data_IF_326453586524
#
_entry.id   IF_326453586524
#
_cell.length_a   1.000
_cell.length_b   1.000
_cell.length_c   1.000
_cell.angle_alpha   90.00
_cell.angle_beta   90.00
_cell.angle_gamma   90.00
#
_symmetry.space_group_name_H-M   'P 1'
#
loop_
_entity.id
_entity.type
_entity.pdbx_description
1 polymer ?
#
# COMPACT_ATOMS: atom_id res chain seq x y z
N UNK A 1 13.01 17.79 21.48
CA UNK A 1 12.83 16.47 20.43
C UNK A 1 13.43 15.32 20.90
N UNK A 2 13.07 14.37 20.72
CA UNK A 2 14.20 12.94 21.09
C UNK A 2 14.82 12.84 20.26
N UNK A 3 16.14 12.26 20.83
CA UNK A 3 17.03 11.28 19.85
C UNK A 3 16.40 10.28 19.00
N UNK A 4 16.91 10.14 17.84
CA UNK A 4 16.43 9.35 16.85
C UNK A 4 16.96 7.99 17.15
N UNK A 5 17.73 7.51 17.91
CA UNK A 5 17.83 6.40 18.29
C UNK A 5 17.23 5.64 19.28
N UNK A 6 17.32 7.07 20.62
CA UNK A 6 15.91 6.53 21.53
C UNK A 6 14.53 6.30 21.11
N UNK A 7 14.26 7.24 19.69
CA UNK A 7 12.33 6.85 19.71
C UNK A 7 12.54 5.71 18.74
N UNK A 8 14.09 5.08 17.57
CA UNK A 8 14.10 4.15 17.12
C UNK A 8 14.16 2.60 18.68
N UNK A 9 14.65 2.32 18.96
CA UNK A 9 14.50 1.69 20.67
C UNK A 9 13.19 1.66 20.63
N UNK A 10 12.81 2.84 21.64
CA UNK A 10 11.14 2.55 21.95
C UNK A 10 10.58 1.80 20.80
N UNK A 11 10.24 2.17 19.73
CA UNK A 11 9.60 1.65 18.96
C UNK A 11 9.46 0.14 18.32
N UNK A 12 10.93 -0.37 18.49
CA UNK A 12 11.40 -1.34 18.50
C UNK A 12 10.87 -2.52 19.73
N UNK A 13 11.17 -2.24 20.77
CA UNK A 13 10.27 -2.19 21.69
C UNK A 13 9.21 -2.64 22.13
N UNK A 14 8.40 -1.35 21.91
CA UNK A 14 6.69 -1.02 21.74
C UNK A 14 6.13 -1.86 20.81
N UNK A 15 6.62 -2.43 19.60
CA UNK A 15 6.29 -3.43 18.16
C UNK A 15 6.84 -4.89 19.37
N UNK A 16 7.84 -5.32 19.64
CA UNK A 16 7.85 -6.40 19.70
C UNK A 16 6.81 -6.98 21.24
N UNK A 17 6.17 -5.86 22.17
CA UNK A 17 5.45 -5.97 23.14
C UNK A 17 4.17 -5.70 22.86
N UNK A 18 3.76 -5.83 21.97
CA UNK A 18 2.72 -5.81 21.15
C UNK A 18 2.53 -7.08 20.29
N UNK A 19 3.40 -7.39 19.53
CA UNK A 19 3.55 -9.12 18.91
C UNK A 19 3.77 -9.86 20.03
N UNK A 20 4.11 -9.52 21.37
CA UNK A 20 3.75 -10.68 22.36
C UNK A 20 2.63 -10.61 23.22
N UNK A 21 1.61 -10.35 22.73
CA UNK A 21 0.47 -10.36 23.47
C UNK A 21 -0.49 -11.15 22.36
N UNK A 22 -0.32 -11.24 21.18
CA UNK A 22 -0.68 -12.20 20.61
C UNK A 22 -0.26 -13.96 20.88
N UNK A 23 0.50 -14.14 21.77
CA UNK A 23 0.77 -15.41 22.12
C UNK A 23 -0.39 -15.97 22.60
N UNK A 24 -0.37 -17.08 22.30
CA UNK A 24 -1.54 -17.85 23.07
C UNK A 24 -3.30 -17.59 22.30
N UNK A 25 -3.22 -16.55 21.53
CA UNK A 25 -4.39 -16.25 20.83
C UNK A 25 -5.29 -17.10 19.87
N UNK A 26 -6.01 -17.67 19.92
CA UNK A 26 -6.95 -18.51 19.19
C UNK A 26 -6.69 -18.11 17.48
N UNK A 27 -5.74 -19.17 17.24
CA UNK A 27 -5.52 -19.28 15.01
C UNK A 27 -4.31 -18.26 15.21
N UNK A 28 -3.45 -17.95 16.03
CA UNK A 28 -2.24 -17.63 15.86
C UNK A 28 -1.36 -18.70 16.16
N UNK A 29 -0.52 -19.21 14.97
CA UNK A 29 0.30 -19.78 14.68
C UNK A 29 2.03 -19.25 15.19
N UNK A 30 2.39 -20.45 15.85
CA UNK A 30 4.21 -19.98 16.15
C UNK A 30 5.01 -19.78 14.90
N UNK A 31 4.27 -20.07 13.88
CA UNK A 31 5.34 -19.53 12.54
C UNK A 31 5.00 -17.81 12.22
N UNK A 32 3.96 -17.93 12.28
CA UNK A 32 3.36 -16.47 12.20
C UNK A 32 3.66 -15.08 13.24
N UNK A 33 3.57 -15.63 14.80
CA UNK A 33 4.24 -15.00 15.94
C UNK A 33 5.87 -14.71 15.64
N UNK A 34 6.64 -15.77 15.20
CA UNK A 34 7.88 -15.52 14.77
C UNK A 34 8.03 -14.44 13.61
N UNK A 35 7.11 -14.48 12.96
CA UNK A 35 7.24 -13.91 11.55
C UNK A 35 7.14 -12.37 12.19
N UNK A 36 5.96 -12.12 12.89
CA UNK A 36 5.52 -10.63 13.49
C UNK A 36 6.98 -10.06 14.22
N UNK A 37 7.80 -11.06 15.05
CA UNK A 37 9.10 -10.50 15.96
C UNK A 37 10.11 -9.99 14.98
N UNK A 38 10.27 -10.17 14.02
CA UNK A 38 11.19 -10.20 12.77
C UNK A 38 10.44 -9.21 11.89
N UNK A 39 10.39 -7.85 12.27
CA UNK A 39 9.54 -6.64 11.90
C UNK A 39 11.06 -6.69 10.61
N UNK A 40 10.62 -6.29 9.55
CA UNK A 40 11.00 -6.24 7.60
C UNK A 40 10.68 -4.28 7.46
N UNK A 41 9.66 -3.93 7.58
CA UNK A 41 9.03 -3.01 7.44
C UNK A 41 8.83 -1.97 8.22
N UNK A 42 9.34 -0.82 8.00
CA UNK A 42 8.76 0.42 9.00
C UNK A 42 7.87 1.43 8.32
N UNK A 43 6.72 1.76 8.98
CA UNK A 43 5.90 2.27 8.20
C UNK A 43 5.73 3.41 8.78
N UNK A 44 6.37 4.90 8.55
CA UNK A 44 6.21 5.85 9.33
C UNK A 44 4.63 6.95 9.31
N UNK A 45 3.96 6.09 9.37
CA UNK A 45 2.37 6.42 9.09
C UNK A 45 1.27 6.99 10.09
N UNK A 46 1.35 6.32 10.99
CA UNK A 46 0.38 6.49 12.35
C UNK A 46 0.15 7.72 12.51
N UNK A 47 0.40 8.64 13.25
CA UNK A 47 -0.28 9.79 13.47
C UNK A 47 0.79 11.20 13.48
N UNK A 48 0.47 12.38 12.56
CA UNK A 48 0.81 13.63 12.47
C UNK A 48 2.09 13.13 11.54
N UNK A 49 2.84 14.12 11.13
CA UNK A 49 3.26 14.32 10.09
C UNK A 49 4.70 14.17 10.37
N UNK A 50 4.93 13.00 9.65
CA UNK A 50 6.83 12.56 9.89
C UNK A 50 7.49 13.35 9.31
N UNK A 51 7.61 13.88 8.56
CA UNK A 51 8.33 15.13 7.89
C UNK A 51 8.42 16.71 9.04
N UNK A 52 7.60 16.62 9.74
CA UNK A 52 7.94 17.87 11.31
C UNK A 52 8.53 17.23 12.04
N UNK A 53 9.30 16.16 12.08
CA UNK A 53 10.55 15.65 13.07
C UNK A 53 12.03 16.23 12.13
N UNK A 54 12.29 17.24 12.93
CA UNK A 54 13.52 18.06 11.97
C UNK A 54 14.80 16.59 11.92
N UNK A 55 14.98 15.91 12.33
CA UNK A 55 16.02 14.98 12.33
C UNK A 55 15.65 13.64 12.14
N UNK A 56 14.38 13.68 10.74
CA UNK A 56 13.73 12.51 9.86
C UNK A 56 14.83 11.94 9.46
N UNK A 57 15.96 12.68 8.79
CA UNK A 57 17.09 12.14 8.26
C UNK A 57 17.69 10.82 9.02
N UNK A 58 18.42 11.47 10.03
CA UNK A 58 19.13 10.28 10.95
C UNK A 58 18.05 9.31 11.15
N UNK A 59 17.10 9.34 11.83
CA UNK A 59 16.32 8.38 11.88
C UNK A 59 15.87 7.38 10.96
N UNK A 60 15.78 7.42 9.57
CA UNK A 60 16.07 6.99 8.31
C UNK A 60 17.60 6.09 8.42
N UNK A 61 18.50 7.06 9.24
CA UNK A 61 19.71 6.39 9.29
C UNK A 61 19.57 4.97 9.94
N UNK A 62 18.90 5.31 11.35
CA UNK A 62 18.85 4.93 12.00
C UNK A 62 18.44 3.57 11.46
N UNK A 63 16.97 3.59 10.87
CA UNK A 63 16.13 2.17 10.18
C UNK A 63 17.02 1.69 9.41
N UNK A 64 18.10 1.69 8.44
CA UNK A 64 18.90 1.56 8.09
C UNK A 64 19.94 0.76 8.10
N UNK A 65 20.76 1.12 9.58
CA UNK A 65 21.44 0.19 10.10
C UNK A 65 20.66 -1.13 10.61
N UNK A 66 19.87 -1.00 11.03
CA UNK A 66 18.78 -2.34 11.50
C UNK A 66 18.54 -3.12 10.58
N UNK A 67 18.59 -3.23 9.09
CA UNK A 67 18.43 -4.09 8.01
C UNK A 67 17.00 -4.46 7.91
N UNK A 68 16.39 -3.37 8.49
CA UNK A 68 14.96 -3.06 8.01
C UNK A 68 14.77 -2.45 6.53
N UNK A 69 13.81 -3.20 5.86
CA UNK A 69 13.82 -3.04 4.54
C UNK A 69 14.07 -1.41 4.35
N UNK A 70 14.59 -0.78 3.08
CA UNK A 70 14.99 0.38 3.14
C UNK A 70 13.67 1.06 2.89
N UNK A 71 13.41 2.53 3.07
CA UNK A 71 12.30 3.56 2.34
C UNK A 71 11.66 2.90 1.16
N UNK A 72 11.16 2.06 0.72
CA UNK A 72 11.25 2.13 -0.83
C UNK A 72 10.47 2.58 -1.27
N UNK A 73 9.34 3.57 -0.18
CA UNK A 73 8.05 4.23 -0.81
C UNK A 73 7.72 5.60 -0.27
N UNK A 74 7.86 6.75 -1.30
CA UNK A 74 7.31 7.84 -0.65
C UNK A 74 5.85 7.96 -1.47
N UNK A 75 4.88 8.42 0.15
CA UNK A 75 3.58 8.19 0.07
C UNK A 75 3.26 10.10 0.19
N UNK A 76 2.60 10.59 -1.02
CA UNK A 76 2.24 11.85 -0.49
C UNK A 76 0.60 11.93 -0.59
N UNK A 77 0.18 12.12 0.54
CA UNK A 77 -1.43 12.02 0.83
C UNK A 77 -2.30 12.94 -0.41
N UNK A 78 -3.17 12.91 -1.17
CA UNK A 78 -3.33 13.80 -1.88
C UNK A 78 -4.94 14.02 -1.82
N UNK A 79 -5.83 14.90 -0.58
CA UNK A 79 -6.57 14.52 -0.16
C UNK A 79 -8.11 15.54 -0.82
N UNK A 80 -7.61 16.62 -1.84
CA UNK A 80 -8.18 17.30 -2.44
C UNK A 80 -8.06 17.42 -3.79
N UNK A 81 -8.97 17.65 -4.84
CA UNK A 81 -8.04 18.90 -6.12
C UNK A 81 -8.09 19.85 -6.53
N UNK A 82 -8.31 21.17 -5.45
CA UNK A 82 -8.33 22.24 -5.42
C UNK A 82 -7.77 23.25 -4.41
N UNK A 83 -7.15 24.19 -4.55
CA UNK A 83 -6.67 24.91 -3.22
C UNK A 83 -8.49 24.94 -1.98
N UNK A 84 -9.08 25.15 -2.55
CA UNK A 84 -10.29 25.52 -1.65
C UNK A 84 -10.81 24.62 -1.00
N UNK A 85 -10.96 23.01 -1.32
CA UNK A 85 -11.27 21.75 -1.19
C UNK A 85 -9.96 20.98 0.13
N UNK A 86 -8.69 21.04 -0.86
CA UNK A 86 -8.26 21.25 0.44
C UNK A 86 -7.51 22.34 2.19
N UNK A 87 -8.64 23.32 1.44
CA UNK A 87 -8.14 24.34 2.97
C UNK A 87 -9.55 23.57 3.68
N UNK A 88 -10.62 23.07 3.10
CA UNK A 88 -11.62 22.84 3.74
C UNK A 88 -11.48 21.38 4.52
N UNK A 89 -11.11 20.25 3.84
CA UNK A 89 -10.58 19.49 4.41
C UNK A 89 -9.48 19.51 5.43
N UNK A 90 -8.46 19.54 5.49
CA UNK A 90 -7.38 19.48 5.58
C UNK A 90 -6.99 20.38 6.49
N UNK A 91 -7.41 21.50 6.35
CA UNK A 91 -7.67 22.59 7.89
C UNK A 91 -6.25 22.96 8.08
N UNK A 92 -5.02 23.39 7.03
CA UNK A 92 -3.99 23.50 7.33
C UNK A 92 -3.22 24.83 8.15
N UNK A 93 -2.14 24.47 9.08
CA UNK A 93 -2.16 25.29 9.82
C UNK A 93 -1.12 26.72 9.16
N UNK A 94 -0.30 26.25 7.80
CA UNK A 94 0.05 27.34 7.17
C UNK A 94 -0.73 28.18 5.97
N UNK A 95 -0.56 29.50 6.15
CA UNK A 95 -1.20 30.37 5.01
C UNK A 95 -0.92 29.62 3.55
N UNK A 96 0.26 29.33 3.54
CA UNK A 96 1.54 28.99 2.55
C UNK A 96 0.99 27.76 1.64
N UNK A 97 0.00 26.82 2.74
CA UNK A 97 0.24 25.40 2.61
C UNK A 97 -0.21 24.89 1.16
N UNK A 98 -0.90 25.72 0.63
CA UNK A 98 -1.51 25.31 -1.13
C UNK A 98 0.27 25.01 -2.20
N UNK A 99 0.92 25.92 -2.04
CA UNK A 99 2.04 26.70 -2.77
C UNK A 99 3.25 25.77 -2.25
N UNK A 100 3.38 25.58 -0.88
CA UNK A 100 4.27 24.34 -0.53
C UNK A 100 3.73 22.74 -0.81
N UNK A 101 2.40 22.85 -0.90
CA UNK A 101 1.69 21.21 -1.61
C UNK A 101 2.39 21.13 -3.16
N UNK A 102 2.31 22.16 -3.80
CA UNK A 102 2.63 22.03 -5.06
C UNK A 102 4.10 21.76 -5.52
N UNK A 103 4.96 22.44 -4.39
CA UNK A 103 5.97 22.86 -4.64
C UNK A 103 6.59 21.20 -3.98
N UNK A 104 5.84 20.27 -3.12
CA UNK A 104 6.37 19.37 -2.72
C UNK A 104 5.83 18.46 -3.82
N UNK A 105 4.94 18.31 -4.73
CA UNK A 105 4.71 17.27 -5.98
C UNK A 105 6.18 17.90 -7.50
N UNK A 106 6.50 19.04 -7.59
CA UNK A 106 7.43 19.30 -8.15
C UNK A 106 8.87 18.86 -7.71
N UNK A 107 9.12 18.84 -6.47
CA UNK A 107 10.58 17.70 -5.89
C UNK A 107 10.10 16.30 -5.85
N UNK A 108 8.91 15.66 -5.92
CA UNK A 108 8.83 14.62 -6.23
C UNK A 108 9.24 13.78 -7.68
N UNK A 109 9.21 14.60 -8.29
CA UNK A 109 9.62 14.87 -10.05
C UNK A 109 11.02 14.44 -10.03
N UNK A 110 11.62 14.80 -8.90
CA UNK A 110 13.35 14.57 -9.30
C UNK A 110 13.58 13.48 -8.33
N UNK A 111 13.09 12.67 -7.76
CA UNK A 111 13.31 12.11 -6.56
C UNK A 111 13.58 10.06 -7.77
N UNK A 112 14.54 9.85 -7.50
CA UNK A 112 14.86 8.18 -8.34
C UNK A 112 13.57 6.95 -7.11
N UNK A 113 13.62 7.23 -5.79
CA UNK A 113 13.06 6.52 -4.95
C UNK A 113 11.07 5.99 -5.55
N UNK A 114 10.97 5.22 -5.46
CA UNK A 114 8.74 4.87 -5.82
C UNK A 114 8.41 6.58 -4.72
N UNK A 115 7.65 6.61 -5.56
CA UNK A 115 6.85 7.89 -5.05
C UNK A 115 5.13 7.27 -5.46
N UNK A 116 4.16 7.60 -4.28
CA UNK A 116 2.77 7.20 -4.86
C UNK A 116 2.20 8.29 -3.70
N UNK A 117 0.91 9.11 -4.70
CA UNK A 117 0.35 9.69 -4.50
C UNK A 117 -1.11 8.57 -4.16
N UNK A 118 -1.20 9.18 -2.73
CA UNK A 118 -2.04 8.44 -2.39
C UNK A 118 -3.37 9.03 -2.42
N UNK A 119 -4.64 8.49 -3.42
CA UNK A 119 -5.84 9.55 -2.44
C UNK A 119 -7.27 9.20 -2.16
N UNK A 120 -7.70 9.61 -1.27
CA UNK A 120 -8.79 9.65 0.06
C UNK A 120 -9.94 9.84 -0.79
N UNK A 121 -10.87 8.64 -1.40
CA UNK A 121 -12.04 9.06 -1.70
C UNK A 121 -13.06 9.39 -0.57
N UNK A 122 -13.43 10.50 -0.27
CA UNK A 122 -14.21 10.96 0.35
C UNK A 122 -16.20 11.31 0.08
N UNK A 123 -17.11 10.58 0.20
CA UNK A 123 -18.35 10.80 -1.02
C UNK A 123 -19.04 12.15 0.01
N UNK A 124 -18.97 13.08 -1.02
CA UNK A 124 -19.71 14.20 -0.44
C UNK A 124 -21.05 14.51 -1.25
N UNK A 125 -22.06 15.82 -1.43
CA UNK A 125 -22.86 15.69 -1.84
C UNK A 125 -23.09 15.81 -3.34
N UNK A 126 -22.06 15.92 -4.05
CA UNK A 126 -22.00 16.00 -5.59
C UNK A 126 -20.69 15.06 -5.92
N UNK A 127 -21.25 13.76 -4.99
CA UNK A 127 -20.27 12.37 -5.39
C UNK A 127 -19.00 12.10 -5.63
N UNK A 128 -18.31 12.83 -5.66
CA UNK A 128 -16.55 12.25 -5.61
C UNK A 128 -15.51 13.29 -5.30
N UNK A 129 -15.53 14.71 -4.49
CA UNK A 129 -15.08 15.22 -3.31
C UNK A 129 -15.75 16.08 -2.77
N UNK A 130 -15.78 16.00 -1.05
CA UNK A 130 -16.02 16.13 0.02
C UNK A 130 -16.06 17.87 0.00
N UNK A 131 -17.40 18.04 0.06
CA UNK A 131 -16.72 19.85 0.14
C UNK A 131 -17.83 20.21 1.45
N UNK A 132 -17.70 19.75 2.74
CA UNK A 132 -17.94 20.96 3.49
C UNK A 132 -16.88 21.36 4.41
N UNK A 133 -17.19 22.69 5.45
CA UNK A 133 -16.47 22.93 5.75
C UNK A 133 -16.95 22.36 7.80
N UNK A 134 -17.56 21.45 7.96
CA UNK A 134 -17.84 21.06 9.32
C UNK A 134 -17.58 19.60 9.24
N UNK A 135 -16.89 19.65 10.39
CA UNK A 135 -16.20 18.21 11.10
C UNK A 135 -17.08 16.72 11.32
N UNK A 136 -18.13 16.88 10.57
CA UNK A 136 -19.15 15.56 10.87
C UNK A 136 -18.98 14.53 9.42
N UNK A 137 -17.50 13.93 9.31
CA UNK A 137 -17.79 12.00 8.68
C UNK A 137 -18.27 11.96 9.17
N UNK A 138 -19.49 10.98 8.87
CA UNK A 138 -20.20 9.28 9.36
C UNK A 138 -19.76 8.63 8.50
N UNK A 139 -20.46 7.41 8.40
CA UNK A 139 -20.40 6.13 8.02
C UNK A 139 -21.07 6.46 6.84
N UNK A 140 -21.75 7.23 6.72
CA UNK A 140 -22.62 7.46 5.12
C UNK A 140 -21.76 7.85 3.76
N UNK A 141 -20.30 8.60 4.48
CA UNK A 141 -19.34 9.56 3.73
C UNK A 141 -18.06 8.77 3.39
N UNK A 142 -18.71 7.00 3.77
CA UNK A 142 -17.78 6.27 3.56
C UNK A 142 -18.12 5.57 1.87
N UNK A 143 -16.86 5.82 1.09
CA UNK A 143 -17.24 5.44 -0.60
C UNK A 143 -17.09 4.07 -0.59
N UNK A 144 -18.23 3.48 -1.84
CA UNK A 144 -18.10 1.86 -1.66
C UNK A 144 -17.28 1.63 -2.42
N UNK A 145 -16.49 0.03 -2.91
CA UNK A 145 -14.98 -0.19 -3.87
C UNK A 145 -15.62 -0.02 -5.15
N UNK A 146 -17.17 -0.24 -5.53
CA UNK A 146 -17.45 0.40 -6.91
C UNK A 146 -17.47 2.18 -7.06
N UNK A 147 -17.74 2.70 -6.35
CA UNK A 147 -17.78 3.95 -6.21
C UNK A 147 -15.88 4.46 -6.78
N UNK A 148 -15.30 3.52 -6.02
CA UNK A 148 -13.56 4.39 -5.69
C UNK A 148 -13.39 3.78 -6.90
N UNK A 149 -13.85 2.69 -7.49
CA UNK A 149 -13.67 2.00 -9.22
C UNK A 149 -13.52 3.00 -10.43
N UNK A 150 -14.61 3.23 -10.60
CA UNK A 150 -15.49 4.30 -11.55
C UNK A 150 -14.47 5.56 -11.26
N UNK A 151 -14.16 5.84 -10.47
CA UNK A 151 -13.50 7.41 -10.27
C UNK A 151 -11.83 6.75 -10.54
N UNK A 152 -11.51 5.70 -10.35
CA UNK A 152 -10.17 5.31 -10.72
C UNK A 152 -9.82 5.08 -12.30
N UNK A 153 -10.83 4.42 -12.81
CA UNK A 153 -11.53 4.54 -14.63
C UNK A 153 -11.61 6.47 -14.83
N UNK A 154 -12.55 6.89 -14.00
CA UNK A 154 -12.11 8.27 -14.38
C UNK A 154 -11.24 8.92 -14.78
N UNK A 155 -10.09 8.80 -13.68
CA UNK A 155 -8.69 9.23 -13.49
C UNK A 155 -8.02 8.71 -14.49
N UNK A 156 -7.73 7.32 -14.80
CA UNK A 156 -7.30 6.39 -15.74
C UNK A 156 -7.49 7.59 -17.53
N UNK A 157 -9.05 7.89 -17.66
CA UNK A 157 -9.32 8.77 -18.58
C UNK A 157 -8.57 10.40 -18.94
N UNK A 158 -9.36 10.83 -17.79
CA UNK A 158 -8.96 12.22 -17.87
C UNK A 158 -7.39 12.63 -17.54
N UNK A 159 -6.39 11.39 -17.49
CA UNK A 159 -4.97 11.50 -17.28
C UNK A 159 -4.27 11.27 -18.78
N UNK A 160 -5.44 10.90 -20.28
CA UNK A 160 -5.03 10.53 -21.44
C UNK A 160 -4.23 8.85 -21.30
N UNK A 161 -4.80 7.95 -20.09
CA UNK A 161 -3.96 6.83 -20.04
C UNK A 161 -2.74 6.92 -19.14
N UNK A 162 -2.16 8.23 -18.77
CA UNK A 162 -0.92 7.93 -18.23
C UNK A 162 -1.26 7.02 -16.80
N UNK A 163 -2.09 6.93 -16.30
CA UNK A 163 -2.32 6.13 -15.18
C UNK A 163 -3.39 5.29 -15.53
N UNK A 164 -2.93 3.81 -15.35
CA UNK A 164 -3.99 2.70 -15.93
C UNK A 164 -3.89 1.77 -14.25
N UNK A 165 -5.68 1.17 -14.44
CA UNK A 165 -5.82 0.69 -12.84
C UNK A 165 -4.82 -1.05 -13.27
N UNK A 166 -4.36 -0.84 -11.94
CA UNK A 166 -3.18 -2.30 -11.80
C UNK A 166 -3.76 -3.30 -11.00
N UNK A 167 -3.73 -2.79 -9.82
CA UNK A 167 -4.71 -3.61 -8.61
C UNK A 167 -5.69 -3.04 -7.29
N UNK A 168 -6.57 -3.79 -7.66
CA UNK A 168 -8.03 -3.71 -6.46
C UNK A 168 -8.22 -4.52 -5.69
N UNK A 169 -8.45 -4.07 -4.89
CA UNK A 169 -8.50 -5.09 -3.02
C UNK A 169 -9.95 -4.27 -2.40
N UNK A 170 -10.78 -4.89 -2.88
CA UNK A 170 -12.39 -5.13 -2.76
C UNK A 170 -12.83 -4.66 -1.21
N UNK A 171 -12.04 -5.41 -0.07
CA UNK A 171 -12.04 -5.49 1.77
C UNK A 171 -11.60 -4.58 1.95
N UNK A 172 -10.25 -3.30 1.45
CA UNK A 172 -10.08 -2.45 1.63
C UNK A 172 -10.61 -1.47 1.04
N UNK A 173 -11.34 -1.44 0.44
CA UNK A 173 -12.37 -0.11 -0.96
C UNK A 173 -11.02 0.22 -1.37
N UNK A 174 -9.86 -0.37 -2.20
CA UNK A 174 -8.70 0.62 -2.95
C UNK A 174 -8.26 0.02 -4.52
N UNK A 175 -8.16 0.98 -4.99
CA UNK A 175 -7.83 1.17 -6.46
C UNK A 175 -6.30 1.10 -6.11
N UNK A 176 -5.18 0.54 -6.78
CA UNK A 176 -3.56 0.67 -7.21
C UNK A 176 -3.95 0.96 -8.85
N UNK A 177 -3.63 2.18 -9.29
CA UNK A 177 -2.71 2.42 -10.59
C UNK A 177 -1.54 2.78 -10.69
N UNK A 178 -0.99 2.51 -11.86
CA UNK A 178 0.44 2.51 -12.63
C UNK A 178 0.71 4.10 -13.45
N UNK A 179 1.59 3.94 -13.35
CA UNK A 179 2.07 5.32 -14.33
C UNK A 179 2.24 4.17 -15.64
N UNK A 180 2.55 4.63 -16.95
CA UNK A 180 2.76 3.77 -17.58
C UNK A 180 4.69 3.36 -18.18
N UNK A 181 5.39 4.36 -17.26
CA UNK A 181 6.76 3.91 -17.08
C UNK A 181 7.12 2.87 -16.29
N UNK A 182 5.93 2.14 -15.46
CA UNK A 182 5.91 0.78 -14.64
C UNK A 182 5.45 -0.06 -16.15
N UNK A 183 5.01 -0.24 -17.09
CA UNK A 183 4.70 -0.70 -18.50
C UNK A 183 5.98 -1.07 -19.10
N UNK A 184 6.59 -2.12 -18.64
CA UNK A 184 7.85 -3.00 -19.46
C UNK A 184 7.04 -4.07 -20.37
N UNK A 185 6.98 -3.07 -21.63
CA UNK A 185 6.77 -4.13 -23.01
C UNK A 185 7.43 -5.04 -22.86
N UNK A 186 7.16 -6.13 -23.90
CA UNK A 186 8.06 -7.11 -24.31
C UNK A 186 8.22 -7.46 -25.71
N UNK A 187 8.87 -7.49 -26.16
CA UNK A 187 9.04 -8.11 -27.35
C UNK A 187 10.53 -8.08 -27.04
N UNK A 188 11.39 -8.95 -26.24
CA UNK A 188 11.95 -10.37 -26.34
C UNK A 188 12.13 -11.08 -25.09
N UNK A 189 11.26 -11.27 -24.03
CA UNK A 189 11.07 -12.41 -23.08
C UNK A 189 9.73 -11.83 -22.78
N UNK A 190 8.45 -12.61 -23.04
CA UNK A 190 6.79 -12.25 -22.79
C UNK A 190 6.80 -12.00 -21.57
N UNK A 191 6.04 -10.76 -21.21
CA UNK A 191 4.90 -10.93 -19.94
C UNK A 191 3.70 -10.49 -20.72
N UNK A 192 3.02 -11.39 -20.81
CA UNK A 192 1.82 -11.90 -20.89
C UNK A 192 1.58 -13.91 -20.63
N UNK A 193 1.15 -14.02 -19.87
CA UNK A 193 0.39 -15.37 -19.48
C UNK A 193 -1.22 -15.10 -19.73
N UNK A 194 -1.88 -14.99 -20.80
CA UNK A 194 -2.77 -15.40 -21.02
C UNK A 194 -2.70 -16.62 -21.50
N UNK A 195 -2.92 -17.62 -20.39
CA UNK A 195 -3.11 -19.15 -21.19
C UNK A 195 -4.23 -19.05 -21.51
N UNK A 196 -4.63 -19.22 -23.16
CA UNK A 196 -5.32 -20.05 -23.46
C UNK A 196 -4.97 -21.23 -23.53
N UNK A 197 -5.93 -22.45 -23.05
CA UNK A 197 -5.61 -23.88 -23.37
C UNK A 197 -4.78 -24.60 -24.63
N UNK A 198 -3.51 -24.98 -24.52
CA UNK A 198 -2.93 -25.74 -25.06
C UNK A 198 -1.74 -26.38 -24.80
N UNK A 199 -2.36 -28.01 -24.93
CA UNK A 199 -1.28 -28.91 -24.19
C UNK A 199 -0.27 -29.70 -24.15
N UNK A 200 0.77 -28.78 -23.59
CA UNK A 200 2.16 -29.80 -22.95
C UNK A 200 2.92 -29.06 -21.77
N UNK A 201 2.81 -29.86 -20.62
CA UNK A 201 3.67 -29.36 -19.93
C UNK A 201 4.64 -28.99 -19.57
N UNK A 202 4.98 -28.17 -18.68
CA UNK A 202 6.55 -27.47 -17.84
C UNK A 202 6.25 -27.38 -16.45
N UNK A 203 7.02 -28.11 -15.85
CA UNK A 203 7.76 -28.30 -13.79
C UNK A 203 7.47 -27.23 -13.34
N UNK A 204 6.82 -26.92 -12.27
CA UNK A 204 6.21 -26.30 -11.03
C UNK A 204 7.68 -26.34 -10.09
N UNK A 205 8.48 -26.22 -9.72
CA UNK A 205 9.54 -26.11 -8.51
C UNK A 205 9.76 -24.99 -8.45
N UNK A 206 9.80 -24.43 -7.51
CA UNK A 206 10.68 -22.93 -6.39
C UNK A 206 10.35 -21.35 -6.98
N UNK A 207 9.04 -21.10 -7.20
CA UNK A 207 8.74 -19.98 -6.78
C UNK A 207 9.05 -18.92 -5.13
N UNK A 208 9.21 -19.84 -4.30
CA UNK A 208 9.28 -19.73 -3.34
C UNK A 208 10.85 -18.91 -2.69
N UNK A 209 11.42 -19.25 -3.54
CA UNK A 209 13.45 -18.95 -3.31
C UNK A 209 13.58 -18.13 -4.19
N UNK A 210 13.29 -17.45 -5.03
CA UNK A 210 13.52 -16.40 -5.75
C UNK A 210 13.25 -14.58 -5.15
N UNK A 211 12.10 -14.82 -4.50
CA UNK A 211 12.19 -13.56 -3.65
C UNK A 211 13.51 -13.42 -2.62
N UNK A 212 13.93 -14.07 -1.94
CA UNK A 212 15.29 -14.03 -0.99
C UNK A 212 16.37 -13.70 -1.60
N UNK A 213 16.63 -14.65 -2.68
CA UNK A 213 17.83 -14.59 -3.40
C UNK A 213 17.83 -12.81 -4.11
N UNK A 214 17.64 -12.35 -4.37
CA UNK A 214 16.89 -11.38 -4.86
C UNK A 214 16.60 -10.14 -4.09
N UNK A 215 16.49 -10.10 -2.97
CA UNK A 215 16.37 -9.61 -1.84
C UNK A 215 17.77 -9.23 -0.84
N UNK A 216 18.61 -10.27 -1.14
CA UNK A 216 19.72 -10.73 -0.79
C UNK A 216 20.75 -9.59 -1.63
N UNK A 217 20.75 -10.06 -2.92
CA UNK A 217 21.91 -8.94 -3.87
C UNK A 217 21.36 -7.85 -3.89
N UNK A 218 20.35 -7.62 -3.82
CA UNK A 218 19.83 -6.05 -3.29
C UNK A 218 20.73 -5.33 -2.27
N UNK A 219 20.78 -5.70 -1.17
CA UNK A 219 21.25 -5.58 0.27
C UNK A 219 22.53 -5.34 0.12
N UNK A 220 23.44 -6.27 -0.78
CA UNK A 220 24.98 -6.16 -1.11
C UNK A 220 25.05 -5.73 -1.99
N UNK A 221 24.00 -5.14 -3.23
CA UNK A 221 24.31 -3.92 -3.54
C UNK A 221 24.69 -2.84 -3.48
N UNK A 222 23.54 -2.55 -2.31
CA UNK A 222 23.53 -0.93 -1.92
C UNK A 222 24.82 -1.01 -0.96
N UNK A 223 25.14 -1.82 -0.08
CA UNK A 223 26.55 -2.05 0.90
C UNK A 223 27.83 -1.68 0.02
N UNK A 224 27.92 -2.08 -1.74
CA UNK A 224 28.49 -1.32 -2.59
C UNK A 224 28.53 0.02 -3.46
N UNK A 225 27.73 0.58 -2.97
CA UNK A 225 27.67 2.53 -3.19
C UNK A 225 26.66 2.36 -5.11
N UNK A 226 26.27 1.13 -5.07
CA UNK A 226 25.92 1.09 -6.68
C UNK A 226 24.40 1.82 -6.32
N UNK A 227 23.85 2.62 -7.76
CA UNK A 227 22.92 3.26 -8.01
C UNK A 227 21.68 2.02 -8.13
N UNK A 228 20.18 2.31 -7.59
CA UNK A 228 19.51 1.45 -7.35
C UNK A 228 18.12 1.75 -7.77
N UNK A 229 17.46 1.20 -8.40
CA UNK A 229 16.39 1.95 -8.99
C UNK A 229 14.87 0.81 -8.31
N UNK A 230 13.58 1.52 -8.68
CA UNK A 230 12.26 1.08 -8.77
C UNK A 230 12.17 -0.39 -9.18
N UNK A 231 12.77 -0.37 -10.54
CA UNK A 231 13.10 -1.96 -11.21
C UNK A 231 13.76 -2.85 -10.63
N UNK A 232 14.80 -2.95 -9.77
CA UNK A 232 15.56 -3.52 -8.85
C UNK A 232 14.26 -4.94 -8.35
N UNK A 233 13.18 -4.02 -7.44
CA UNK A 233 12.28 -4.85 -6.11
C UNK A 233 11.11 -4.78 -7.14
N UNK A 234 10.88 -4.80 -8.24
CA UNK A 234 9.67 -5.01 -8.48
C UNK A 234 9.12 -6.71 -8.93
N UNK A 235 7.73 -6.79 -7.72
CA UNK A 235 7.78 -8.20 -8.01
C UNK A 235 5.97 -8.49 -8.91
N UNK A 236 6.52 -9.67 -9.37
CA UNK A 236 4.65 -10.14 -10.38
C UNK A 236 3.60 -10.22 -9.73
N UNK A 237 2.58 -9.42 -10.24
CA UNK A 237 1.27 -8.97 -9.47
C UNK A 237 0.28 -10.39 -9.96
N UNK A 238 0.20 -11.34 -8.77
CA UNK A 238 -0.31 -12.69 -9.00
C UNK A 238 -1.84 -12.41 -9.91
N UNK A 239 -2.09 -13.69 -10.37
CA UNK A 239 -3.13 -13.60 -11.50
C UNK A 239 -4.58 -13.34 -10.71
N UNK A 240 -4.81 -13.85 -9.48
CA UNK A 240 -5.98 -13.46 -9.02
C UNK A 240 -5.84 -11.97 -8.00
N UNK A 241 -4.72 -11.31 -8.74
CA UNK A 241 -4.82 -9.74 -7.93
C UNK A 241 -4.53 -8.75 -9.57
N UNK A 242 -5.48 -9.00 -10.43
CA UNK A 242 -4.70 -8.61 -11.49
C UNK A 242 -6.48 -7.57 -11.84
N UNK A 243 -6.24 -6.44 -12.57
CA UNK A 243 -7.59 -6.02 -12.51
C UNK A 243 -8.76 -6.21 -13.50
N UNK A 244 -9.83 -6.36 -12.52
CA UNK A 244 -11.39 -7.38 -13.43
C UNK A 244 -10.90 -8.54 -13.12
N UNK A 245 -10.47 -9.30 -12.45
CA UNK A 245 -10.22 -10.48 -11.98
C UNK A 245 -11.33 -11.11 -11.05
N UNK A 246 -12.08 -12.05 -11.63
CA UNK A 246 -13.45 -12.74 -10.80
C UNK A 246 -13.29 -12.87 -9.23
N UNK A 247 -11.70 -13.19 -8.61
CA UNK A 247 -11.89 -13.19 -7.58
C UNK A 247 -11.65 -11.68 -6.82
N UNK A 248 -11.95 -10.60 -7.62
CA UNK A 248 -11.88 -9.47 -6.41
C UNK A 248 -10.93 -9.41 -5.60
N UNK A 249 -10.05 -9.77 -5.56
CA UNK A 249 -8.39 -10.01 -5.25
C UNK A 249 -8.61 -10.59 -3.53
N UNK A 250 -9.61 -11.33 -3.13
CA UNK A 250 -9.38 -12.04 -2.12
C UNK A 250 -7.95 -12.95 -2.58
N UNK A 251 -6.96 -12.98 -1.23
CA UNK A 251 -6.16 -14.40 -1.39
C UNK A 251 -6.43 -15.72 -1.65
N UNK A 252 -6.55 -16.58 -2.30
CA UNK A 252 -7.35 -17.73 -2.74
C UNK A 252 -7.31 -18.44 -1.39
N UNK A 253 -6.26 -18.53 -0.66
CA UNK A 253 -5.64 -19.64 0.04
C UNK A 253 -6.34 -18.92 2.03
N UNK A 254 -6.19 -18.00 1.94
CA UNK A 254 -7.26 -17.01 2.95
C UNK A 254 -8.00 -16.90 3.93
N UNK A 255 -7.79 -17.68 4.94
CA UNK A 255 -8.94 -18.40 5.88
C UNK A 255 -9.55 -17.10 6.71
N UNK A 256 -11.16 -17.21 6.82
CA UNK A 256 -12.04 -15.48 7.21
C UNK A 256 -12.73 -16.06 8.27
N UNK A 257 -12.47 -15.70 9.47
CA UNK A 257 -13.43 -16.06 10.45
C UNK A 257 -14.39 -14.96 11.16
N UNK A 258 -15.56 -15.19 10.90
CA UNK A 258 -16.46 -14.85 11.60
C UNK A 258 -16.70 -14.71 12.99
N UNK A 259 -16.83 -14.22 13.87
CA UNK A 259 -17.27 -13.80 15.03
C UNK A 259 -18.67 -13.49 15.31
N UNK A 260 -19.30 -14.43 15.71
CA UNK A 260 -20.96 -14.85 15.68
C UNK A 260 -21.20 -13.62 16.92
N UNK A 261 -22.41 -13.19 17.39
CA UNK A 261 -23.30 -12.92 18.42
C UNK A 261 -23.39 -13.98 19.30
N UNK A 262 -23.01 -14.88 19.47
CA UNK A 262 -22.94 -16.11 20.16
C UNK A 262 -21.44 -16.45 19.83
N UNK A 263 -21.11 -16.68 21.09
CA UNK A 263 -19.45 -17.04 21.10
C UNK A 263 -18.67 -18.41 20.29
N UNK A 264 -19.60 -18.84 19.15
CA UNK A 264 -19.14 -19.81 18.23
C UNK A 264 -18.11 -18.64 17.11
N UNK A 265 -17.12 -19.48 16.74
CA UNK A 265 -16.41 -18.37 15.72
C UNK A 265 -16.65 -19.29 14.67
N UNK A 266 -17.22 -18.33 12.90
CA UNK A 266 -17.65 -19.74 11.88
C UNK A 266 -16.49 -19.41 11.06
N UNK A 267 -16.20 -19.94 10.50
CA UNK A 267 -15.45 -20.18 9.28
C UNK A 267 -15.82 -19.58 8.08
N UNK A 268 -15.69 -18.76 6.99
CA UNK A 268 -16.20 -18.63 6.04
C UNK A 268 -15.67 -18.75 4.33
N UNK A 269 -16.71 -19.55 3.90
CA UNK A 269 -16.37 -20.33 2.12
C UNK A 269 -16.34 -18.64 1.48
N UNK A 270 -14.87 -18.95 0.16
CA UNK A 270 -15.02 -17.82 -0.66
C UNK A 270 -16.54 -17.55 -1.31
N UNK A 271 -16.87 -18.39 -1.73
CA UNK A 271 -18.55 -18.08 -1.93
C UNK A 271 -19.50 -17.15 -1.02
N UNK A 272 -19.14 -17.80 0.09
CA UNK A 272 -19.73 -16.66 1.04
C UNK A 272 -19.38 -14.97 1.23
N UNK A 273 -18.18 -15.13 1.84
CA UNK A 273 -17.21 -13.51 1.69
C UNK A 273 -17.55 -12.84 -0.04
N UNK A 274 -17.73 -13.37 -0.71
CA UNK A 274 -18.05 -12.63 -2.07
C UNK A 274 -19.56 -12.05 -2.06
N UNK A 275 -20.38 -13.14 -2.06
CA UNK A 275 -21.79 -12.03 -1.54
C UNK A 275 -22.06 -11.16 -0.64
N UNK A 276 -21.59 -11.28 0.85
CA UNK A 276 -21.57 -10.02 1.29
C UNK A 276 -21.16 -8.86 1.28
N UNK A 277 -20.50 -8.47 -0.14
CA UNK A 277 -19.67 -7.52 -0.19
C UNK A 277 -19.78 -6.86 -1.46
N UNK A 278 -20.70 -7.92 -2.48
CA UNK A 278 -21.58 -7.24 -3.62
C UNK A 278 -22.53 -6.41 -3.53
N UNK A 279 -22.91 -5.64 -2.37
CA UNK A 279 -24.17 -5.34 -2.20
C UNK A 279 -24.25 -3.32 -1.34
#
# INVERSE_FOLDING_TARGET
>A
MDDPLEIFNTAAELHTEMINQMKGVPGVTQERLLEGLSARYCALSLVGEPIMYLEISMFLDELQKSQLIWLVQLYVSVDAATKDSSKAIDRPLFGDFWERFIDSLTALKEKQQQTVYRLTVVKGHDDLFYSSATSKLTVQNVSWHSKVKVFSEALSLKSEGVYEGLCEHAHSCSVLSKTRKFKVNVLSYTWLVTASVSSFGVYLESSFFLGFKRRFSLMVQVASGRPFNSEDYMALTPSWAIYGAEESRYFPNQSWYRKKVTSKVKKLSNSELYQYRAA
#
